data_IF_788832439638
#
_entry.id   IF_788832439638
#
_cell.length_a   1.000
_cell.length_b   1.000
_cell.length_c   1.000
_cell.angle_alpha   90.00
_cell.angle_beta   90.00
_cell.angle_gamma   90.00
#
_symmetry.space_group_name_H-M   'P 1'
#
loop_
_entity.id
_entity.type
_entity.pdbx_description
1 polymer ?
#
# COMPACT_ATOMS: atom_id res chain seq x y z
N UNK A 1 44.52 -11.78 22.12
CA UNK A 1 43.26 -11.98 21.52
C UNK A 1 42.49 -12.08 21.65
N UNK A 2 41.55 -10.91 21.53
CA UNK A 2 40.03 -10.84 21.90
C UNK A 2 39.47 -12.04 21.15
N UNK A 3 38.70 -12.73 22.01
CA UNK A 3 37.63 -13.54 21.11
C UNK A 3 36.84 -13.00 20.73
N UNK A 4 36.76 -13.35 19.19
CA UNK A 4 35.51 -13.07 18.59
C UNK A 4 33.95 -13.74 18.56
N UNK A 5 33.41 -13.28 19.22
CA UNK A 5 32.04 -13.50 19.95
C UNK A 5 30.97 -13.59 18.36
N UNK A 6 30.98 -14.25 17.96
CA UNK A 6 30.32 -14.74 16.54
C UNK A 6 29.00 -14.28 16.82
N UNK A 7 28.14 -13.65 16.89
CA UNK A 7 27.13 -13.06 16.91
C UNK A 7 26.27 -13.48 16.24
N UNK A 8 25.71 -14.72 16.38
CA UNK A 8 24.95 -15.45 14.96
C UNK A 8 23.72 -15.19 15.36
N UNK A 9 23.13 -14.06 14.89
CA UNK A 9 21.07 -13.82 14.25
C UNK A 9 21.32 -12.49 14.19
N UNK A 10 21.49 -11.89 12.51
CA UNK A 10 21.64 -10.64 12.16
C UNK A 10 19.98 -10.38 12.47
N UNK A 11 19.99 -9.18 13.56
CA UNK A 11 18.32 -8.77 14.00
C UNK A 11 18.55 -7.73 12.21
N UNK A 12 17.49 -8.20 11.83
CA UNK A 12 17.21 -7.24 10.52
C UNK A 12 16.06 -6.31 10.65
N UNK A 13 15.82 -5.02 10.15
CA UNK A 13 15.17 -4.02 10.43
C UNK A 13 14.32 -4.12 8.94
N UNK A 14 12.94 -3.75 8.62
CA UNK A 14 12.42 -3.49 7.29
C UNK A 14 11.65 -2.59 7.52
N UNK A 15 11.93 -1.11 6.98
CA UNK A 15 11.06 0.09 7.21
C UNK A 15 10.36 -0.07 5.66
N UNK A 16 8.96 0.14 6.39
CA UNK A 16 7.85 -0.45 4.93
C UNK A 16 6.87 1.10 5.18
N UNK A 17 7.16 1.71 3.49
CA UNK A 17 5.68 2.42 3.43
C UNK A 17 4.57 2.02 2.58
N UNK A 18 3.08 2.19 3.08
CA UNK A 18 2.20 1.26 2.83
C UNK A 18 1.50 2.11 1.69
N UNK A 19 0.87 1.50 0.52
CA UNK A 19 -0.24 2.37 -0.03
C UNK A 19 -1.30 2.80 0.27
N UNK A 20 -1.88 3.92 -0.07
CA UNK A 20 -1.85 4.18 -1.37
C UNK A 20 -0.81 6.11 -0.75
N UNK A 21 0.15 6.02 -1.95
CA UNK A 21 0.62 7.27 -2.21
C UNK A 21 1.36 7.99 -3.95
N UNK A 22 1.36 9.29 -3.59
CA UNK A 22 1.46 9.80 -5.05
C UNK A 22 2.55 9.13 -5.62
N UNK A 23 3.01 9.10 -7.13
CA UNK A 23 4.16 8.31 -7.73
C UNK A 23 5.28 10.08 -7.49
N UNK A 24 4.92 11.07 -7.34
CA UNK A 24 5.48 12.20 -7.88
C UNK A 24 6.24 12.61 -6.91
N UNK A 25 5.86 12.35 -5.63
CA UNK A 25 7.23 13.00 -4.35
C UNK A 25 7.75 11.65 -3.63
N UNK A 26 8.70 11.60 -3.47
CA UNK A 26 9.20 9.96 -2.48
C UNK A 26 9.25 10.78 -1.30
N UNK A 27 8.85 9.75 -0.18
CA UNK A 27 8.55 9.67 1.27
C UNK A 27 10.11 9.69 1.79
N UNK A 28 10.36 10.84 2.25
CA UNK A 28 12.19 11.00 2.91
C UNK A 28 12.03 10.77 4.08
N UNK A 29 10.89 10.03 5.27
CA UNK A 29 11.32 9.60 6.30
C UNK A 29 12.18 8.39 6.71
N UNK A 30 12.05 7.26 5.58
CA UNK A 30 12.53 6.00 5.74
C UNK A 30 14.05 6.05 5.10
N UNK A 31 14.53 6.60 4.51
CA UNK A 31 15.63 6.95 4.22
C UNK A 31 16.66 7.32 5.20
N UNK A 32 15.76 8.53 5.84
CA UNK A 32 16.86 8.95 6.95
C UNK A 32 17.28 7.75 8.12
N UNK A 33 15.82 7.26 8.41
CA UNK A 33 15.59 6.28 9.41
C UNK A 33 16.61 4.74 9.27
N UNK A 34 16.68 4.68 7.92
CA UNK A 34 17.80 3.60 7.14
C UNK A 34 19.19 4.26 7.66
N UNK A 35 19.40 5.38 7.29
CA UNK A 35 20.69 5.97 7.23
C UNK A 35 20.71 6.00 9.13
N UNK A 36 20.44 6.43 9.56
CA UNK A 36 20.58 6.52 11.57
C UNK A 36 20.83 4.86 11.66
N UNK A 37 20.10 4.23 11.43
CA UNK A 37 20.11 2.71 11.84
C UNK A 37 21.49 2.09 11.42
N UNK A 38 22.09 1.90 10.46
CA UNK A 38 23.12 1.84 9.53
C UNK A 38 24.65 2.50 10.23
N UNK A 39 23.79 3.85 10.62
CA UNK A 39 25.23 4.42 11.29
C UNK A 39 25.77 4.03 12.58
N UNK A 40 23.96 3.59 13.44
CA UNK A 40 24.40 2.32 14.80
C UNK A 40 24.65 1.18 14.39
N UNK A 41 25.11 0.63 13.33
CA UNK A 41 25.64 -0.45 12.89
C UNK A 41 24.51 -1.91 13.33
N UNK A 42 23.18 -1.48 12.82
CA UNK A 42 22.28 -2.04 13.18
C UNK A 42 21.45 -2.05 11.28
N UNK A 43 21.55 -3.35 10.66
CA UNK A 43 20.75 -3.56 9.64
C UNK A 43 19.73 -3.17 9.29
N UNK A 44 19.43 -2.53 8.29
CA UNK A 44 17.90 -2.13 7.81
C UNK A 44 17.92 -1.72 6.38
N UNK A 45 16.55 -2.15 6.13
CA UNK A 45 16.41 -1.47 4.51
C UNK A 45 15.02 -1.03 4.56
N UNK A 46 15.07 -0.05 3.38
CA UNK A 46 13.64 0.56 2.89
C UNK A 46 13.19 -0.42 2.16
N UNK A 47 11.65 -0.52 2.22
CA UNK A 47 10.37 -0.91 0.91
C UNK A 47 9.60 -0.30 0.10
N UNK A 48 9.15 0.16 -0.29
CA UNK A 48 8.37 1.30 -0.80
C UNK A 48 7.22 0.36 -1.57
N UNK A 49 6.44 -0.37 -0.43
CA UNK A 49 5.12 -1.19 -0.88
C UNK A 49 3.97 -0.27 -1.59
N UNK A 50 3.96 1.05 -1.78
CA UNK A 50 2.90 1.76 -2.25
C UNK A 50 3.42 1.97 -3.62
N UNK A 51 4.69 2.09 -4.26
CA UNK A 51 5.17 2.01 -5.78
C UNK A 51 5.22 0.63 -5.84
N UNK A 52 5.57 -0.55 -5.35
CA UNK A 52 4.99 -1.93 -5.76
C UNK A 52 3.52 -2.34 -5.95
N UNK A 53 3.46 -1.90 -4.77
CA UNK A 53 1.89 -2.04 -5.44
C UNK A 53 0.75 -1.41 -6.75
N UNK A 54 1.53 -0.15 -7.07
CA UNK A 54 0.61 0.92 -8.30
C UNK A 54 1.92 -0.13 -9.49
N UNK A 55 3.04 -0.16 -9.77
CA UNK A 55 3.87 -1.04 -10.70
C UNK A 55 4.08 -2.24 -10.78
N UNK A 56 4.20 -2.99 -9.71
CA UNK A 56 4.43 -4.39 -10.16
C UNK A 56 3.19 -5.39 -10.17
N UNK A 57 2.10 -4.31 -9.62
CA UNK A 57 0.72 -5.43 -8.97
C UNK A 57 -0.65 -5.12 -9.87
N UNK A 58 -0.91 -3.54 -9.57
CA UNK A 58 -2.20 -3.00 -9.70
C UNK A 58 -1.99 -2.72 -11.50
N UNK A 59 -0.94 -1.44 -11.93
CA UNK A 59 -0.66 -1.34 -13.32
C UNK A 59 0.06 -1.68 -14.27
N UNK A 60 -0.12 -3.37 -14.48
CA UNK A 60 -0.29 -4.70 -15.56
C UNK A 60 -1.17 -4.91 -15.88
N UNK A 61 -0.82 -4.89 -17.37
CA UNK A 61 -1.77 -5.54 -18.27
C UNK A 61 -2.41 -6.57 -17.90
N UNK A 62 -1.60 -7.66 -17.19
CA UNK A 62 -2.43 -8.93 -16.75
C UNK A 62 -3.59 -8.77 -15.25
N UNK A 63 -3.30 -7.85 -14.59
CA UNK A 63 -4.05 -7.36 -13.13
C UNK A 63 -5.48 -6.57 -13.75
N UNK A 64 -4.73 -5.39 -14.69
CA UNK A 64 -6.05 -4.70 -15.20
C UNK A 64 -7.06 -5.58 -16.16
N UNK A 65 -7.00 -6.40 -17.09
CA UNK A 65 -7.83 -7.65 -18.09
C UNK A 65 -8.43 -8.25 -16.56
N UNK A 66 -7.84 -8.84 -16.12
CA UNK A 66 -8.52 -9.64 -14.34
C UNK A 66 -9.69 -8.91 -13.98
N UNK A 67 -9.35 -7.33 -14.03
CA UNK A 67 -10.04 -6.44 -13.13
C UNK A 67 -11.50 -6.21 -13.65
N UNK A 68 -10.69 -5.81 -15.53
CA UNK A 68 -12.02 -5.53 -16.24
C UNK A 68 -13.01 -6.59 -16.00
N UNK A 69 -12.73 -7.85 -16.46
CA UNK A 69 -13.01 -8.81 -16.07
C UNK A 69 -14.00 -9.45 -14.95
N UNK A 70 -13.51 -8.63 -13.89
CA UNK A 70 -14.58 -8.52 -12.33
C UNK A 70 -15.72 -7.65 -12.77
N UNK A 71 -14.70 -6.45 -13.29
CA UNK A 71 -16.44 -5.43 -13.08
C UNK A 71 -17.38 -5.87 -14.25
N UNK A 72 -16.83 -6.38 -15.65
CA UNK A 72 -18.01 -7.31 -16.24
C UNK A 72 -18.68 -8.69 -15.30
N UNK A 73 -18.53 -8.62 -15.00
CA UNK A 73 -19.11 -10.23 -13.72
C UNK A 73 -20.23 -9.32 -13.09
N UNK A 74 -19.58 -8.69 -12.12
CA UNK A 74 -19.87 -7.72 -10.74
C UNK A 74 -21.38 -7.15 -11.32
N UNK A 75 -21.06 -6.13 -12.72
CA UNK A 75 -22.18 -5.76 -13.51
C UNK A 75 -23.34 -6.38 -13.71
N UNK A 76 -22.94 -7.45 -14.27
CA UNK A 76 -24.29 -8.81 -14.44
C UNK A 76 -24.28 -9.55 -13.52
N UNK A 77 -24.29 -9.10 -12.66
CA UNK A 77 -24.91 -9.49 -10.88
C UNK A 77 -25.03 -8.63 -9.89
N UNK A 78 -25.28 -7.17 -11.12
CA UNK A 78 -26.08 -5.80 -10.29
C UNK A 78 -25.14 -5.15 -8.82
N UNK A 79 -24.51 -5.80 -8.64
CA UNK A 79 -23.51 -5.28 -7.75
C UNK A 79 -23.44 -3.91 -7.57
N UNK A 80 -23.72 -2.53 -8.95
CA UNK A 80 -23.28 -1.23 -8.75
C UNK A 80 -24.69 -1.34 -8.62
N UNK A 81 -25.53 -1.60 -7.82
CA UNK A 81 -26.92 -0.92 -7.64
C UNK A 81 -26.74 0.44 -6.98
N UNK A 82 -26.41 0.67 -5.53
CA UNK A 82 -25.60 1.71 -5.22
C UNK A 82 -24.65 2.83 -5.83
N UNK A 83 -24.31 2.10 -6.84
CA UNK A 83 -23.59 3.30 -7.85
C UNK A 83 -23.73 4.66 -8.04
N UNK A 84 -23.02 5.72 -7.35
CA UNK A 84 -23.04 7.23 -7.90
C UNK A 84 -23.23 7.24 -9.05
N UNK A 85 -23.61 8.47 -9.48
CA UNK A 85 -23.61 8.98 -11.26
C UNK A 85 -22.50 8.89 -12.18
N UNK A 86 -21.18 9.03 -11.63
CA UNK A 86 -20.11 9.07 -12.25
C UNK A 86 -19.27 7.43 -12.49
N UNK A 87 -20.10 6.90 -11.21
CA UNK A 87 -19.53 5.39 -11.51
C UNK A 87 -20.27 4.48 -12.53
N UNK A 88 -21.64 5.04 -12.47
CA UNK A 88 -22.15 4.37 -13.91
C UNK A 88 -22.34 5.00 -15.10
N UNK A 89 -21.54 6.24 -14.85
CA UNK A 89 -21.20 6.92 -16.58
C UNK A 89 -20.15 5.96 -16.74
N UNK A 90 -19.55 5.35 -15.98
CA UNK A 90 -17.63 4.63 -15.96
C UNK A 90 -18.26 3.25 -16.24
N UNK A 91 -19.13 2.50 -15.79
CA UNK A 91 -19.46 1.25 -16.08
C UNK A 91 -20.25 1.18 -17.75
N UNK A 92 -20.82 1.96 -17.81
CA UNK A 92 -21.85 2.50 -19.32
C UNK A 92 -20.56 2.84 -20.38
N UNK A 93 -19.82 3.30 -19.70
CA UNK A 93 -18.52 4.26 -20.90
C UNK A 93 -17.64 2.41 -21.35
N UNK A 94 -17.34 1.80 -20.09
CA UNK A 94 -16.77 0.47 -20.60
C UNK A 94 -17.39 -0.27 -21.26
N UNK A 95 -18.97 -0.26 -20.96
CA UNK A 95 -19.61 -1.27 -22.14
C UNK A 95 -19.46 -0.86 -23.66
N UNK A 96 -19.89 0.79 -23.91
CA UNK A 96 -19.35 1.16 -25.04
C UNK A 96 -18.04 1.44 -25.65
N UNK A 97 -17.27 1.28 -24.87
CA UNK A 97 -16.50 1.69 -25.78
C UNK A 97 -15.30 0.43 -25.17
N UNK A 98 -15.36 -0.90 -25.20
CA UNK A 98 -14.58 -1.84 -24.50
C UNK A 98 -13.10 -1.55 -25.80
N UNK A 99 -13.09 -1.47 -26.76
CA UNK A 99 -11.64 -1.50 -27.75
C UNK A 99 -10.84 -0.23 -27.11
N UNK A 100 -11.20 0.54 -26.61
CA UNK A 100 -10.60 2.15 -26.21
C UNK A 100 -9.91 1.43 -24.90
N UNK A 101 -10.26 1.02 -24.41
CA UNK A 101 -10.16 0.50 -22.74
C UNK A 101 -9.15 -0.62 -23.12
N UNK A 102 -9.34 -1.66 -23.89
CA UNK A 102 -8.59 -2.70 -23.95
C UNK A 102 -6.72 -2.05 -24.57
N UNK A 103 -6.88 -1.38 -25.60
CA UNK A 103 -5.76 -0.68 -26.26
C UNK A 103 -5.36 0.31 -24.85
N UNK A 104 -5.85 0.60 -23.87
CA UNK A 104 -5.40 1.98 -22.61
C UNK A 104 -4.47 0.93 -21.51
N UNK A 105 -4.93 -0.73 -21.64
CA UNK A 105 -4.56 -1.42 -20.58
C UNK A 105 -3.98 -2.01 -21.36
N UNK A 106 -3.67 -2.26 -22.55
CA UNK A 106 -2.23 -3.06 -23.21
C UNK A 106 -0.92 -2.20 -23.50
N UNK A 107 -1.17 -0.78 -23.28
CA UNK A 107 -0.31 0.34 -23.56
C UNK A 107 0.01 0.85 -22.21
N UNK A 108 -0.08 0.42 -21.09
CA UNK A 108 -0.26 1.29 -19.30
C UNK A 108 1.41 1.56 -19.96
N UNK A 109 2.22 -0.16 -20.01
CA UNK A 109 3.73 0.06 -19.55
C UNK A 109 4.21 1.23 -20.47
N UNK A 110 3.89 1.40 -21.88
CA UNK A 110 4.21 2.33 -22.49
C UNK A 110 3.87 3.87 -22.13
N UNK A 111 2.52 4.17 -21.37
CA UNK A 111 2.13 5.41 -20.81
C UNK A 111 3.30 5.58 -19.71
N UNK A 112 3.24 4.54 -18.50
CA UNK A 112 4.43 4.66 -17.51
C UNK A 112 5.99 4.99 -18.14
N UNK A 113 6.11 4.44 -19.18
CA UNK A 113 7.70 4.45 -19.27
C UNK A 113 7.43 6.49 -20.08
N UNK A 114 6.75 6.78 -20.69
CA UNK A 114 6.46 8.22 -21.30
C UNK A 114 6.35 9.40 -19.52
N UNK A 115 5.99 8.81 -18.97
CA UNK A 115 6.10 9.92 -17.60
C UNK A 115 6.55 9.95 -16.64
N UNK A 116 7.48 8.52 -16.76
CA UNK A 116 8.97 8.74 -16.91
C UNK A 116 9.88 9.67 -17.74
N UNK A 117 9.67 9.44 -18.48
CA UNK A 117 10.95 10.45 -19.59
C UNK A 117 10.23 11.63 -19.81
N UNK A 118 11.60 12.76 -19.61
CA UNK A 118 11.74 14.43 -19.79
C UNK A 118 10.90 14.20 -21.13
N UNK A 119 11.09 14.08 -22.42
CA UNK A 119 10.38 14.13 -23.19
C UNK A 119 8.29 13.62 -23.39
N UNK A 120 8.34 12.27 -22.23
CA UNK A 120 6.56 12.90 -22.33
C UNK A 120 6.60 13.30 -21.44
N UNK A 121 6.76 13.34 -20.00
CA UNK A 121 6.52 14.27 -19.07
C UNK A 121 6.71 15.68 -19.27
N UNK A 122 7.63 16.26 -19.58
CA UNK A 122 7.29 17.60 -19.91
C UNK A 122 6.75 18.11 -21.44
N UNK A 123 5.98 17.25 -21.98
CA UNK A 123 4.98 17.85 -23.22
C UNK A 123 3.68 18.18 -22.37
N UNK A 124 2.69 18.95 -22.64
CA UNK A 124 1.90 19.23 -21.95
C UNK A 124 0.87 18.35 -22.19
N UNK A 125 0.75 17.62 -23.46
CA UNK A 125 -1.04 16.83 -24.07
C UNK A 125 -0.73 15.76 -23.88
N UNK A 126 0.87 15.16 -23.93
CA UNK A 126 1.37 13.84 -23.87
C UNK A 126 1.09 13.53 -22.18
N UNK A 127 1.66 14.40 -21.52
CA UNK A 127 1.58 14.13 -20.08
C UNK A 127 0.29 14.18 -19.31
N UNK A 128 -0.82 14.96 -19.95
CA UNK A 128 -2.70 15.48 -19.56
C UNK A 128 -2.67 14.29 -19.76
N UNK A 129 -2.82 13.39 -21.31
CA UNK A 129 -3.30 12.22 -21.73
C UNK A 129 -3.11 10.40 -21.26
N UNK A 130 -1.52 11.24 -20.80
CA UNK A 130 -1.18 9.77 -19.89
C UNK A 130 -1.55 9.62 -18.31
N UNK A 131 -1.52 11.00 -17.70
CA UNK A 131 -2.20 11.25 -16.33
C UNK A 131 -3.79 10.71 -16.36
N UNK A 132 -4.42 10.91 -17.68
CA UNK A 132 -6.05 10.94 -17.72
C UNK A 132 -5.87 8.82 -17.91
N UNK A 133 -5.28 8.59 -18.87
CA UNK A 133 -4.76 7.38 -18.44
C UNK A 133 -5.04 6.49 -17.75
N UNK A 134 -3.96 6.73 -16.77
CA UNK A 134 -3.90 6.08 -15.34
C UNK A 134 -4.76 6.26 -14.36
N UNK A 135 -5.52 7.50 -14.70
CA UNK A 135 -6.47 7.88 -13.52
C UNK A 135 -7.51 6.87 -13.79
N UNK A 136 -7.92 6.75 -15.01
CA UNK A 136 -8.81 5.51 -15.92
C UNK A 136 -8.67 4.45 -15.45
N UNK A 137 -7.24 3.69 -15.09
CA UNK A 137 -6.95 2.38 -14.69
C UNK A 137 -7.59 2.66 -13.08
N UNK A 138 -7.16 3.31 -12.16
CA UNK A 138 -7.23 3.71 -10.81
C UNK A 138 -9.00 3.22 -10.86
N UNK A 139 -9.94 3.97 -11.69
CA UNK A 139 -11.05 4.35 -11.43
C UNK A 139 -11.38 3.16 -12.10
N UNK A 140 -10.84 1.88 -13.12
CA UNK A 140 -11.35 0.72 -13.32
C UNK A 140 -11.34 -0.68 -12.41
N UNK A 141 -10.04 -0.23 -11.50
CA UNK A 141 -9.73 -0.81 -10.24
C UNK A 141 -10.58 -0.70 -8.85
N UNK A 142 -10.91 0.64 -8.73
CA UNK A 142 -11.95 1.03 -7.81
C UNK A 142 -13.43 0.44 -8.41
N UNK A 143 -14.50 0.15 -9.47
CA UNK A 143 -15.47 -0.43 -9.91
C UNK A 143 -14.95 -1.95 -9.34
N UNK A 144 -13.86 -2.28 -9.66
CA UNK A 144 -13.55 -4.22 -9.53
C UNK A 144 -13.08 -4.37 -7.98
N UNK A 145 -13.28 -3.43 -7.28
CA UNK A 145 -12.96 -3.66 -5.34
C UNK A 145 -14.28 -2.87 -5.37
N UNK A 146 -15.32 -2.17 -5.55
CA UNK A 146 -16.44 -1.24 -5.05
C UNK A 146 -17.20 -1.69 -4.20
N UNK A 147 -17.37 -1.33 -2.55
CA UNK A 147 -17.62 0.00 -3.09
C UNK A 147 -16.21 0.96 -2.09
N UNK A 148 -15.16 0.12 -2.44
CA UNK A 148 -13.95 1.02 -2.13
C UNK A 148 -13.18 1.30 -3.71
N UNK A 149 -12.98 2.86 -3.08
CA UNK A 149 -12.50 4.05 -4.09
C UNK A 149 -11.22 4.11 -3.71
N UNK A 150 -10.34 4.64 -4.80
CA UNK A 150 -9.19 5.00 -4.00
C UNK A 150 -8.14 5.57 -5.97
N UNK A 151 -7.57 6.40 -5.44
CA UNK A 151 -6.21 6.97 -6.45
C UNK A 151 -4.99 7.08 -5.67
N UNK A 152 -3.64 7.40 -6.25
CA UNK A 152 -2.81 7.47 -6.19
C UNK A 152 -2.53 8.27 -4.35
N UNK A 153 -3.29 8.94 -4.25
CA UNK A 153 -3.13 10.16 -3.10
C UNK A 153 -4.60 9.88 -2.37
N UNK A 154 -6.13 9.24 -2.28
CA UNK A 154 -7.01 9.22 -2.02
C UNK A 154 -7.35 7.55 -1.55
N UNK A 155 -8.09 7.67 -0.79
CA UNK A 155 -8.77 6.25 -0.77
C UNK A 155 -9.60 5.96 0.51
N UNK A 156 -11.04 5.58 -0.28
CA UNK A 156 -12.39 5.38 1.01
C UNK A 156 -12.38 4.11 0.72
N UNK A 157 -13.34 3.65 2.06
CA UNK A 157 -14.34 2.45 1.88
C UNK A 157 -15.52 2.79 3.02
N UNK A 158 -16.82 3.17 2.15
CA UNK A 158 -17.66 3.40 3.57
C UNK A 158 -17.98 2.12 4.42
N UNK A 159 -17.62 0.87 4.25
CA UNK A 159 -18.02 0.18 5.48
C UNK A 159 -17.10 0.12 6.57
N UNK A 160 -15.93 1.18 6.35
CA UNK A 160 -15.46 0.77 7.24
C UNK A 160 -15.59 2.50 8.36
N UNK A 161 -15.93 2.43 9.20
CA UNK A 161 -16.94 3.38 10.00
C UNK A 161 -16.04 3.18 11.53
N UNK A 162 -15.49 2.40 11.85
CA UNK A 162 -14.78 2.07 13.14
C UNK A 162 -13.26 0.85 12.84
N UNK A 163 -13.39 0.86 14.00
CA UNK A 163 -11.71 -0.57 14.25
C UNK A 163 -12.33 -1.92 13.77
N UNK A 164 -13.92 -1.89 14.31
CA UNK A 164 -14.05 -3.63 14.04
C UNK A 164 -14.18 -3.59 12.57
N UNK A 165 -14.92 -2.58 12.29
CA UNK A 165 -15.31 -2.90 10.75
C UNK A 165 -13.93 -2.35 9.89
N UNK A 166 -12.94 -2.36 10.57
CA UNK A 166 -11.57 -2.05 9.64
C UNK A 166 -10.55 -3.61 9.82
N UNK A 167 -10.91 -4.12 11.07
CA UNK A 167 -10.64 -5.56 11.13
C UNK A 167 -11.04 -5.88 10.10
N UNK A 168 -12.48 -6.13 9.69
CA UNK A 168 -13.35 -6.72 8.57
C UNK A 168 -13.10 -6.37 7.26
N UNK A 169 -12.27 -5.32 7.11
CA UNK A 169 -11.87 -4.65 5.70
C UNK A 169 -10.34 -5.28 5.59
N UNK A 170 -9.61 -5.46 6.92
CA UNK A 170 -8.56 -6.03 6.84
C UNK A 170 -8.30 -7.69 5.82
N UNK A 171 -9.29 -8.38 6.01
CA UNK A 171 -9.35 -9.61 5.87
C UNK A 171 -10.54 -10.10 4.53
N UNK A 172 -11.30 -8.68 3.93
CA UNK A 172 -12.21 -8.71 3.16
C UNK A 172 -11.17 -8.86 1.89
N UNK A 173 -10.87 -9.92 0.94
CA UNK A 173 -10.69 -10.45 -0.22
C UNK A 173 -11.69 -9.17 -1.58
N UNK A 174 -13.00 -9.24 -1.36
CA UNK A 174 -13.83 -8.94 -1.87
C UNK A 174 -13.52 -7.01 -2.44
N UNK A 175 -13.41 -6.50 -0.96
CA UNK A 175 -13.45 -4.82 -1.06
C UNK A 175 -11.60 -4.21 -0.69
N UNK A 176 -11.20 -4.95 -0.45
CA UNK A 176 -9.85 -4.79 -0.15
C UNK A 176 -8.64 -4.38 -1.63
N UNK A 177 -8.61 -4.10 -1.92
CA UNK A 177 -7.12 -3.91 -3.65
C UNK A 177 -6.19 -4.50 -3.04
N UNK A 178 -5.64 -4.38 -1.69
CA UNK A 178 -3.74 -4.39 -1.60
C UNK A 178 -3.44 -6.01 -1.11
N UNK A 179 -4.58 -6.91 -0.91
CA UNK A 179 -4.66 -7.96 -0.80
C UNK A 179 -3.69 -8.88 -1.28
N UNK A 180 -4.10 -9.12 -2.78
CA UNK A 180 -3.67 -9.87 -3.59
C UNK A 180 -2.07 -9.22 -3.87
N UNK A 181 -1.88 -8.27 -3.67
CA UNK A 181 -0.28 -7.51 -3.70
C UNK A 181 0.69 -7.83 -2.80
N UNK A 182 0.01 -8.22 -1.47
CA UNK A 182 0.52 -8.49 0.00
C UNK A 182 0.78 -10.06 -0.44
N UNK A 183 0.04 -10.90 -1.04
CA UNK A 183 0.19 -12.09 -1.05
C UNK A 183 1.16 -12.89 -1.94
N UNK A 184 1.45 -11.58 -3.04
CA UNK A 184 2.87 -11.66 -3.85
C UNK A 184 3.89 -10.81 -3.70
N UNK A 185 3.64 -9.81 -3.71
CA UNK A 185 5.09 -8.57 -3.96
C UNK A 185 5.85 -8.74 -2.79
N UNK A 186 4.51 -8.31 -1.68
CA UNK A 186 5.07 -7.77 0.31
C UNK A 186 5.75 -9.44 0.60
N UNK A 187 5.28 -10.62 0.40
CA UNK A 187 5.75 -11.83 0.82
C UNK A 187 7.01 -12.21 0.41
N UNK A 188 6.87 -11.99 -1.30
CA UNK A 188 8.39 -12.11 -1.88
C UNK A 188 9.64 -10.80 -1.33
N UNK A 189 9.57 -10.25 -0.87
CA UNK A 189 9.79 -9.48 0.01
C UNK A 189 10.30 -9.75 1.19
N UNK A 190 9.51 -10.04 1.90
CA UNK A 190 9.82 -10.55 3.46
C UNK A 190 10.51 -11.72 3.47
N UNK A 191 10.28 -12.87 2.49
CA UNK A 191 11.06 -13.91 2.25
C UNK A 191 12.30 -14.10 2.14
N UNK A 192 12.65 -12.84 0.92
CA UNK A 192 13.80 -12.70 0.51
C UNK A 192 14.23 -11.97 1.73
N UNK A 193 13.86 -11.12 2.67
CA UNK A 193 14.85 -10.12 3.52
C UNK A 193 14.66 -10.64 5.00
N UNK A 194 14.03 -11.62 5.12
CA UNK A 194 14.17 -12.36 6.41
C UNK A 194 14.10 -11.57 7.77
N UNK A 195 13.00 -10.28 7.95
CA UNK A 195 13.48 -9.21 8.83
C UNK A 195 13.13 -9.63 10.15
N UNK A 196 13.61 -9.45 11.23
CA UNK A 196 13.22 -9.47 12.44
C UNK A 196 12.03 -8.90 13.30
N UNK A 197 12.38 -7.65 12.34
CA UNK A 197 11.54 -6.39 12.88
C UNK A 197 10.86 -5.38 11.52
N UNK A 198 9.38 -5.39 11.36
CA UNK A 198 8.90 -4.69 10.35
C UNK A 198 8.37 -3.08 10.72
N UNK A 199 8.69 -1.93 10.57
CA UNK A 199 8.10 -0.83 10.59
C UNK A 199 7.34 0.30 9.69
N UNK A 200 6.35 0.24 9.68
CA UNK A 200 4.95 0.53 8.73
C UNK A 200 5.21 1.86 9.33
N UNK A 201 5.34 3.05 7.88
CA UNK A 201 5.33 4.42 8.59
C UNK A 201 4.05 5.01 7.57
N UNK A 202 2.67 4.98 8.38
CA UNK A 202 2.09 5.56 7.87
C UNK A 202 1.09 7.09 8.19
N UNK A 203 1.65 7.83 7.25
CA UNK A 203 2.02 9.59 7.37
C UNK A 203 0.39 10.09 6.51
N UNK A 204 -0.60 9.60 6.49
CA UNK A 204 -1.62 10.24 5.80
C UNK A 204 -2.71 9.42 6.38
N UNK A 205 -4.09 9.67 6.39
CA UNK A 205 -5.24 9.01 6.80
C UNK A 205 -5.81 7.99 5.35
N UNK A 206 -5.53 8.24 4.56
CA UNK A 206 -5.47 7.39 2.75
C UNK A 206 -4.53 6.38 2.70
N UNK A 207 -3.45 6.10 3.42
CA UNK A 207 -2.56 4.83 4.15
C UNK A 207 -3.00 4.32 4.72
N UNK A 208 -4.13 4.58 6.19
CA UNK A 208 -4.17 4.05 6.88
C UNK A 208 -4.84 2.39 7.00
N UNK A 209 -5.85 2.29 5.83
CA UNK A 209 -6.78 1.22 5.93
C UNK A 209 -5.47 -0.15 5.10
N UNK A 210 -4.53 0.57 4.07
CA UNK A 210 -3.59 -0.13 3.50
C UNK A 210 -2.57 -0.23 4.31
N UNK A 211 -1.90 0.68 5.59
CA UNK A 211 -0.99 0.11 6.37
C UNK A 211 -1.56 -0.91 7.74
N UNK A 212 -2.90 -0.54 8.17
CA UNK A 212 -3.01 -1.79 9.29
C UNK A 212 -3.38 -3.23 8.28
N UNK A 213 -4.21 -3.30 6.83
CA UNK A 213 -4.00 -4.34 6.53
C UNK A 213 -2.73 -4.76 6.38
N UNK A 214 -1.49 -4.08 6.36
CA UNK A 214 -0.44 -5.34 5.87
C UNK A 214 0.29 -5.18 7.30
N UNK A 215 -0.12 -4.75 8.48
CA UNK A 215 0.70 -5.11 9.59
C UNK A 215 -0.14 -6.12 9.72
N UNK A 216 -1.79 -6.55 9.93
CA UNK A 216 -2.51 -8.05 10.06
C UNK A 216 -1.57 -8.72 9.25
N UNK A 217 -1.57 -8.66 8.00
CA UNK A 217 -1.01 -9.59 6.88
C UNK A 217 0.49 -9.97 7.55
N UNK A 218 1.07 -9.03 8.15
CA UNK A 218 2.25 -9.81 8.20
C UNK A 218 2.61 -10.12 9.84
N UNK A 219 1.95 -9.66 10.41
CA UNK A 219 1.24 -10.73 11.92
C UNK A 219 0.96 -11.98 11.68
N UNK A 220 0.20 -12.02 11.30
CA UNK A 220 -0.88 -13.16 11.05
C UNK A 220 -0.11 -14.34 9.91
N UNK A 221 0.66 -13.96 9.12
CA UNK A 221 1.97 -14.67 8.49
C UNK A 221 2.79 -15.09 8.69
N UNK A 222 3.43 -14.03 9.53
CA UNK A 222 5.32 -14.08 9.67
C UNK A 222 4.94 -13.86 11.58
N UNK A 223 4.31 -14.75 12.66
CA UNK A 223 4.04 -14.24 14.04
C UNK A 223 5.92 -14.28 14.30
N UNK A 224 6.91 -14.54 13.62
CA UNK A 224 8.69 -14.51 14.23
C UNK A 224 8.46 -12.88 14.11
N UNK A 225 7.88 -12.09 13.00
CA UNK A 225 8.21 -10.87 12.54
C UNK A 225 7.44 -9.84 13.92
N UNK A 226 8.64 -9.07 14.42
CA UNK A 226 8.25 -7.54 15.18
C UNK A 226 7.67 -6.50 14.39
N UNK A 227 6.10 -6.66 14.29
CA UNK A 227 5.51 -5.29 13.84
C UNK A 227 5.19 -4.39 14.38
N UNK A 228 5.67 -3.35 14.26
CA UNK A 228 5.79 -1.41 15.04
C UNK A 228 5.23 -0.56 13.93
N UNK A 229 4.23 -0.19 14.06
CA UNK A 229 3.48 1.11 13.76
C UNK A 229 4.40 2.15 13.88
N UNK A 230 4.14 3.28 12.88
CA UNK A 230 4.88 4.64 13.11
C UNK A 230 3.99 5.54 11.95
N UNK A 231 4.77 6.67 11.71
CA UNK A 231 4.58 7.75 11.18
C UNK A 231 3.44 8.77 11.58
N UNK A 232 3.45 9.77 10.92
CA UNK A 232 2.62 11.63 11.36
C UNK A 232 1.24 11.15 11.76
N UNK A 233 0.81 9.90 10.49
CA UNK A 233 -0.75 10.07 11.14
C UNK A 233 -1.01 9.20 12.20
N UNK A 234 -0.19 8.32 12.52
CA UNK A 234 -0.31 7.17 13.73
C UNK A 234 -0.21 8.14 14.75
N UNK A 235 0.65 9.25 15.06
CA UNK A 235 0.68 10.20 16.21
C UNK A 235 -0.60 10.84 16.66
N UNK A 236 -1.75 10.42 15.53
CA UNK A 236 -2.82 11.71 15.54
C UNK A 236 -3.88 10.77 16.09
N UNK A 237 -3.61 9.75 15.99
CA UNK A 237 -4.44 8.63 16.66
C UNK A 237 -4.27 7.89 17.88
N UNK A 238 -2.66 8.20 19.05
CA UNK A 238 -2.39 8.48 20.33
C UNK A 238 -3.64 8.37 20.97
N UNK A 239 -4.75 9.08 21.15
CA UNK A 239 -5.70 8.95 22.12
C UNK A 239 -7.05 8.08 22.02
N UNK A 240 -6.96 7.53 20.57
CA UNK A 240 -7.98 6.86 20.55
C UNK A 240 -7.06 5.16 20.53
N UNK A 241 -6.07 5.48 20.51
CA UNK A 241 -5.42 3.80 21.17
C UNK A 241 -5.52 3.72 22.35
N UNK A 242 -4.72 4.56 22.93
CA UNK A 242 -5.27 4.83 24.37
C UNK A 242 -6.39 4.11 25.33
N UNK A 243 -7.06 4.39 24.46
CA UNK A 243 -8.51 4.72 25.05
C UNK A 243 -9.17 3.32 24.52
N UNK A 244 -8.00 2.75 23.62
CA UNK A 244 -9.11 1.26 22.80
C UNK A 244 -7.63 0.58 22.88
N UNK A 245 -7.17 -0.13 23.92
CA UNK A 245 -5.95 -0.62 24.13
C UNK A 245 -6.26 -2.25 23.35
N UNK A 246 -7.44 -2.97 23.10
CA UNK A 246 -7.59 -4.35 22.94
C UNK A 246 -7.14 -4.57 21.44
N UNK A 247 -7.06 -3.32 20.77
CA UNK A 247 -7.12 -3.31 19.41
C UNK A 247 -5.67 -3.84 19.08
N UNK A 248 -4.58 -2.74 19.43
CA UNK A 248 -3.28 -3.19 19.20
C UNK A 248 -2.67 -4.45 19.05
N UNK A 249 -3.47 -5.11 19.47
CA UNK A 249 -2.80 -7.05 19.53
C UNK A 249 -3.50 -7.71 17.46
N UNK A 250 -4.46 -6.42 17.30
CA UNK A 250 -5.19 -7.28 15.64
C UNK A 250 -3.74 -6.50 14.81
N UNK A 251 -2.85 -5.70 15.18
CA UNK A 251 -2.18 -5.04 14.04
C UNK A 251 -0.51 -4.98 14.29
N UNK A 252 -0.44 -4.70 15.40
CA UNK A 252 1.04 -4.49 15.68
C UNK A 252 1.57 -5.01 17.35
N UNK A 253 2.95 -4.78 17.44
CA UNK A 253 3.63 -5.51 18.85
C UNK A 253 3.65 -3.94 19.65
N UNK A 254 4.13 -3.47 18.95
CA UNK A 254 4.48 -2.02 19.32
C UNK A 254 3.82 -0.83 18.44
N UNK A 255 4.02 0.52 19.27
CA UNK A 255 3.52 1.85 18.16
C UNK A 255 5.30 2.67 18.76
N UNK A 256 5.54 3.73 17.48
CA UNK A 256 6.63 4.79 17.76
C UNK A 256 5.54 5.88 17.68
N UNK A 257 5.64 6.64 18.75
CA UNK A 257 4.32 7.68 18.96
C UNK A 257 5.28 9.21 19.31
N UNK A 258 6.86 9.65 18.94
CA UNK A 258 7.80 9.83 18.30
C UNK A 258 8.62 10.14 17.42
N UNK A 259 9.69 11.24 17.26
CA UNK A 259 10.71 10.48 15.98
C UNK A 259 11.26 9.44 16.21
N UNK A 260 11.26 8.76 14.84
CA UNK A 260 11.34 7.69 14.87
C UNK A 260 13.21 7.16 15.21
N UNK A 261 13.99 7.84 14.82
CA UNK A 261 15.42 7.10 15.41
C UNK A 261 15.43 6.80 16.69
N UNK A 262 15.38 7.37 18.07
CA UNK A 262 16.26 7.01 18.94
C UNK A 262 15.05 6.15 19.90
N UNK A 263 13.60 6.02 19.25
CA UNK A 263 12.94 5.14 19.71
C UNK A 263 12.59 3.27 18.82
N UNK A 264 13.01 3.55 17.90
CA UNK A 264 13.23 2.23 17.01
C UNK A 264 14.75 1.87 17.15
N UNK A 265 15.92 2.50 17.51
CA UNK A 265 16.87 2.28 18.42
C UNK A 265 16.85 1.64 19.57
N UNK A 266 16.40 2.47 20.63
CA UNK A 266 15.16 1.79 21.98
C UNK A 266 14.61 0.24 22.01
N UNK A 267 14.05 0.00 20.57
CA UNK A 267 12.99 -1.21 20.28
C UNK A 267 13.87 -2.23 20.17
N UNK A 268 14.83 -2.27 19.29
CA UNK A 268 16.00 -3.15 18.69
C UNK A 268 16.56 -3.71 19.97
N UNK A 269 17.05 -2.48 20.28
CA UNK A 269 17.98 -3.46 21.86
C UNK A 269 17.31 -3.63 23.05
N UNK A 270 16.17 -4.21 22.87
CA UNK A 270 15.14 -5.05 23.71
C UNK A 270 15.60 -6.11 24.02
#
# INVERSE_FOLDING_TARGET
>A
MPKTTKTNNSFKTLLIFPPVWTPVTPYLALPLLVAYLLEKGLPAKQYDASLDFFLKYLLTPTTLFDLLEVVEKRDRAGDYSGANQDEKSLIEDLKANQNSWTQKISRIGSTIESMRSESGFYEPETCIRDQADLYDMLSLASLAYYPTAFTFNTFSNPAIEDFDSMIRFCDDKRTNPFIKSFETQLTAKLDQEQPSLVGISISTSHQLAGGLAMARFIKNRYPSIHVTLGGRHILRLRESFMKRPSFFPGFCHSMIMDNGEKPLLKLINQ
#
